data_IF_676515220038
#
_entry.id   IF_676515220038
#
_cell.length_a   1.000
_cell.length_b   1.000
_cell.length_c   1.000
_cell.angle_alpha   90.00
_cell.angle_beta   90.00
_cell.angle_gamma   90.00
#
_symmetry.space_group_name_H-M   'P 1'
#
loop_
_entity.id
_entity.type
_entity.pdbx_description
1 polymer ?
#
# COMPACT_ATOMS: atom_id res chain seq x y z
N UNK A 1 2.80 24.99 25.25
CA UNK A 1 2.75 24.02 26.48
C UNK A 1 1.39 22.84 26.98
N UNK A 2 0.18 23.16 26.64
CA UNK A 2 -0.80 22.60 26.92
C UNK A 2 -1.38 21.49 25.75
N UNK A 3 -0.69 21.95 24.39
CA UNK A 3 -0.79 20.47 23.81
C UNK A 3 0.40 19.44 24.30
N UNK A 4 1.36 19.64 24.77
CA UNK A 4 2.40 18.52 25.01
C UNK A 4 2.00 17.99 26.12
N UNK A 5 1.22 18.46 27.45
CA UNK A 5 0.83 17.69 28.51
C UNK A 5 -0.13 16.85 28.32
N UNK A 6 -0.78 16.91 27.40
CA UNK A 6 -2.06 16.24 26.83
C UNK A 6 -1.93 15.08 26.06
N UNK A 7 -0.55 15.20 25.46
CA UNK A 7 -0.03 14.31 24.57
C UNK A 7 0.66 13.27 25.59
N UNK A 8 1.44 14.04 26.50
CA UNK A 8 2.49 13.01 27.08
C UNK A 8 1.48 12.38 28.11
N UNK A 9 0.02 12.78 28.82
CA UNK A 9 -0.61 11.75 29.42
C UNK A 9 -1.39 10.98 28.45
N UNK A 10 -1.39 11.05 27.18
CA UNK A 10 -1.41 9.43 26.31
C UNK A 10 -0.79 8.96 25.92
N UNK A 11 0.68 9.53 26.06
CA UNK A 11 1.64 8.03 25.25
C UNK A 11 1.94 7.51 27.08
N UNK A 12 1.72 8.17 28.16
CA UNK A 12 2.20 7.22 29.17
C UNK A 12 1.03 6.08 29.45
N UNK A 13 -0.38 6.57 29.13
CA UNK A 13 -1.30 5.28 28.77
C UNK A 13 -0.73 4.48 28.25
N UNK A 14 -0.35 4.58 26.98
CA UNK A 14 0.14 3.49 25.85
C UNK A 14 0.92 2.71 26.61
N UNK A 15 2.01 2.84 26.71
CA UNK A 15 3.23 2.47 27.79
C UNK A 15 3.12 1.50 28.95
N UNK A 16 1.95 1.54 29.52
CA UNK A 16 1.66 0.68 30.36
C UNK A 16 0.58 -0.85 30.20
N UNK A 17 0.02 -0.68 28.66
CA UNK A 17 -1.28 -1.52 28.53
C UNK A 17 -0.61 -2.56 27.72
N UNK A 18 0.57 -3.38 27.91
CA UNK A 18 0.68 -4.81 26.54
C UNK A 18 0.22 -4.71 25.89
N UNK A 19 -0.11 -5.94 24.96
CA UNK A 19 -1.11 -5.80 23.76
C UNK A 19 -2.03 -4.66 23.00
N UNK A 20 -2.49 -4.28 24.43
CA UNK A 20 -3.78 -3.50 24.04
C UNK A 20 -3.18 -1.85 23.74
N UNK A 21 -1.94 -1.18 24.13
CA UNK A 21 -1.30 -0.40 24.29
C UNK A 21 -0.64 -0.58 22.65
N UNK A 22 -0.05 -1.80 22.28
CA UNK A 22 0.54 -1.29 20.82
C UNK A 22 -0.32 -1.28 19.42
N UNK A 23 -2.30 -1.69 20.19
CA UNK A 23 -3.12 -1.83 19.12
C UNK A 23 -3.66 -0.15 19.30
N UNK A 24 -3.38 0.06 20.28
CA UNK A 24 -3.67 1.53 20.76
C UNK A 24 -3.18 2.77 19.62
N UNK A 25 -1.25 2.20 19.93
CA UNK A 25 -0.49 3.10 19.29
C UNK A 25 -0.76 2.89 17.97
N UNK A 26 -0.74 1.82 17.17
CA UNK A 26 -0.97 1.84 15.56
C UNK A 26 -2.00 2.18 15.12
N UNK A 27 -3.14 2.15 15.54
CA UNK A 27 -4.55 2.10 14.92
C UNK A 27 -4.98 3.77 15.65
N UNK A 28 -4.47 4.30 16.17
CA UNK A 28 -4.87 5.77 16.77
C UNK A 28 -4.26 6.77 16.60
N UNK A 29 -2.85 6.57 17.44
CA UNK A 29 -1.53 7.16 18.05
C UNK A 29 -1.30 7.72 16.54
N UNK A 30 -0.41 6.55 15.95
CA UNK A 30 0.45 7.03 14.80
C UNK A 30 0.01 8.04 13.94
N UNK A 31 -0.47 8.64 13.22
CA UNK A 31 -0.92 9.48 12.83
C UNK A 31 -0.85 11.00 13.27
N UNK A 32 -1.48 10.92 14.39
CA UNK A 32 -1.70 11.89 15.51
C UNK A 32 -0.18 12.20 16.11
N UNK A 33 0.59 11.12 16.29
CA UNK A 33 2.25 11.54 16.94
C UNK A 33 2.98 12.17 15.09
N UNK A 34 3.24 11.60 14.14
CA UNK A 34 3.37 11.91 13.08
C UNK A 34 2.41 13.38 12.34
N UNK A 35 1.31 14.06 12.68
CA UNK A 35 1.04 15.37 12.45
C UNK A 35 1.45 16.14 13.64
N UNK A 36 1.93 15.64 14.76
CA UNK A 36 2.61 16.56 15.98
C UNK A 36 3.84 16.92 15.60
N UNK A 37 4.73 15.67 15.13
CA UNK A 37 6.07 15.76 14.65
C UNK A 37 6.06 16.52 13.22
N UNK A 38 4.95 17.03 12.92
CA UNK A 38 5.47 17.28 11.33
C UNK A 38 5.79 16.77 9.94
N UNK A 39 5.64 15.40 10.52
CA UNK A 39 6.42 14.32 9.36
C UNK A 39 5.27 14.43 8.37
N UNK A 40 6.07 14.75 7.05
CA UNK A 40 5.28 15.35 5.64
C UNK A 40 5.10 13.41 5.15
N UNK A 41 3.95 13.22 4.84
CA UNK A 41 4.06 12.52 3.73
C UNK A 41 4.62 11.87 2.78
N UNK A 42 5.69 10.77 2.77
CA UNK A 42 6.39 10.37 1.60
C UNK A 42 6.32 8.99 2.02
N UNK A 43 6.48 8.23 0.40
CA UNK A 43 6.25 6.85 0.30
C UNK A 43 7.86 6.30 0.83
N UNK A 44 8.07 5.04 1.44
CA UNK A 44 9.25 4.35 1.55
C UNK A 44 9.49 3.15 0.27
N UNK A 45 10.36 3.73 -0.28
CA UNK A 45 10.98 2.67 -1.48
C UNK A 45 12.78 1.95 -0.86
N UNK A 46 12.25 0.68 -1.85
CA UNK A 46 13.59 -0.38 -0.70
C UNK A 46 13.74 -0.77 -2.45
N UNK A 47 14.88 -1.65 -2.81
CA UNK A 47 15.13 -2.64 -3.87
C UNK A 47 15.15 -4.41 -2.98
N UNK A 48 15.17 -5.48 -3.96
CA UNK A 48 15.34 -6.66 -3.59
C UNK A 48 15.91 -7.56 -4.70
N UNK A 49 16.45 -8.34 -4.61
CA UNK A 49 17.08 -9.49 -5.43
C UNK A 49 16.54 -10.78 -5.77
N UNK A 50 15.84 -11.08 -6.90
CA UNK A 50 15.46 -11.99 -7.14
C UNK A 50 16.12 -13.61 -6.93
N UNK A 51 16.29 -13.88 -5.67
CA UNK A 51 16.94 -15.23 -5.37
C UNK A 51 15.99 -16.71 -5.88
N UNK A 52 16.51 -17.69 -6.79
CA UNK A 52 16.18 -18.45 -7.43
C UNK A 52 15.26 -18.73 -8.74
N UNK A 53 15.20 -17.74 -9.63
CA UNK A 53 14.53 -17.82 -10.27
C UNK A 53 15.15 -17.40 -12.19
N UNK A 54 16.14 -17.38 -11.76
CA UNK A 54 17.26 -16.81 -13.34
C UNK A 54 18.89 -16.34 -12.46
N UNK A 55 19.75 -16.02 -13.27
CA UNK A 55 21.32 -16.13 -13.46
C UNK A 55 21.22 -14.60 -13.64
N UNK A 56 20.11 -13.83 -13.97
CA UNK A 56 19.95 -12.06 -13.88
C UNK A 56 19.33 -12.29 -13.07
N UNK A 57 20.60 -11.24 -11.75
CA UNK A 57 20.47 -10.92 -10.52
C UNK A 57 19.78 -9.36 -10.41
N UNK A 58 19.10 -9.05 -11.74
CA UNK A 58 18.84 -7.30 -12.00
C UNK A 58 18.22 -7.32 -10.38
N UNK A 59 18.34 -6.03 -9.69
CA UNK A 59 17.48 -5.68 -8.15
C UNK A 59 16.30 -4.81 -8.84
N UNK A 60 15.40 -4.80 -8.46
CA UNK A 60 13.80 -4.65 -8.60
C UNK A 60 13.85 -3.66 -7.42
N UNK A 61 12.69 -2.27 -7.54
CA UNK A 61 12.48 -1.42 -7.14
C UNK A 61 11.14 -1.92 -6.06
N UNK A 62 10.78 -1.81 -5.27
CA UNK A 62 9.47 -2.16 -4.32
C UNK A 62 8.81 -0.88 -3.04
N UNK A 63 8.07 -0.66 -3.39
CA UNK A 63 7.48 0.20 -2.10
C UNK A 63 7.16 -0.60 -0.99
N UNK A 64 7.78 -0.60 0.14
CA UNK A 64 8.64 -0.74 1.31
C UNK A 64 7.33 -0.51 2.43
N UNK A 65 6.83 0.84 2.30
CA UNK A 65 5.89 1.51 3.12
C UNK A 65 5.56 2.63 2.99
N UNK A 66 5.30 3.49 4.16
CA UNK A 66 5.16 4.88 4.21
C UNK A 66 5.44 5.56 5.73
N UNK A 67 6.05 6.94 5.82
CA UNK A 67 6.26 8.09 6.55
C UNK A 67 4.97 8.73 6.77
N UNK A 68 5.04 9.61 7.64
CA UNK A 68 3.75 10.74 7.86
C UNK A 68 2.43 10.27 7.73
N UNK A 69 1.52 11.05 7.63
CA UNK A 69 0.04 11.25 7.65
C UNK A 69 -0.37 10.92 6.57
N UNK A 70 -0.40 9.55 6.08
CA UNK A 70 -1.15 9.36 4.58
C UNK A 70 -2.23 10.35 4.16
N UNK A 71 -2.10 10.70 2.74
CA UNK A 71 -2.90 11.70 2.07
C UNK A 71 -4.00 10.91 1.71
N UNK A 72 -5.03 12.06 1.28
CA UNK A 72 -6.59 11.39 0.44
C UNK A 72 -5.71 10.28 -0.87
N UNK A 73 -5.33 10.80 -1.44
CA UNK A 73 -4.82 10.21 -2.95
C UNK A 73 -3.01 9.52 -2.66
N UNK A 74 -3.03 8.59 -2.94
CA UNK A 74 -1.78 8.06 -3.19
C UNK A 74 -1.67 7.76 -4.18
N UNK A 75 -0.07 7.71 -5.26
CA UNK A 75 0.14 7.74 -6.39
C UNK A 75 1.59 6.95 -6.45
N UNK A 76 1.75 5.74 -6.62
CA UNK A 76 3.05 5.06 -6.60
C UNK A 76 3.80 5.45 -7.81
N UNK A 77 5.17 5.80 -7.87
CA UNK A 77 6.08 6.59 -8.99
C UNK A 77 6.37 4.69 -9.55
N UNK A 78 6.76 5.20 -10.92
CA UNK A 78 6.79 4.22 -11.71
C UNK A 78 8.70 3.75 -11.05
N UNK A 79 8.90 4.19 -10.74
CA UNK A 79 10.69 4.20 -10.14
C UNK A 79 11.27 5.25 -9.36
N UNK A 80 12.18 4.76 -8.75
CA UNK A 80 12.68 5.78 -7.63
C UNK A 80 14.32 6.18 -7.95
N UNK A 81 15.09 7.16 -7.81
CA UNK A 81 16.35 7.29 -7.30
C UNK A 81 17.17 6.35 -5.91
N UNK A 82 18.16 5.61 -6.61
CA UNK A 82 19.01 5.08 -5.09
C UNK A 82 20.38 4.75 -5.12
N UNK A 83 21.07 5.98 -5.05
CA UNK A 83 22.20 6.33 -4.39
C UNK A 83 22.96 6.61 -6.54
N UNK A 84 21.55 7.10 -7.06
CA UNK A 84 22.39 7.88 -8.50
C UNK A 84 21.73 6.95 -9.37
N UNK A 85 21.24 5.78 -8.83
CA UNK A 85 20.54 4.07 -9.78
C UNK A 85 19.09 4.40 -10.31
N UNK A 86 18.29 4.51 -10.53
CA UNK A 86 16.85 4.78 -11.09
C UNK A 86 16.37 3.41 -11.51
N UNK A 87 15.47 2.73 -10.07
CA UNK A 87 15.05 1.64 -10.27
C UNK A 87 14.00 1.38 -10.51
N UNK A 88 13.35 0.84 -11.17
CA UNK A 88 11.62 0.85 -11.70
C UNK A 88 10.85 -0.06 -10.41
N UNK A 89 9.81 0.35 -10.20
CA UNK A 89 9.03 0.00 -8.73
C UNK A 89 8.01 -1.02 -9.46
N UNK A 90 8.44 -2.41 -9.33
CA UNK A 90 8.10 -3.60 -9.66
C UNK A 90 6.85 -4.25 -8.64
N UNK A 91 7.04 -4.10 -6.92
CA UNK A 91 6.81 -4.77 -6.34
C UNK A 91 6.23 -3.48 -5.33
N UNK A 92 4.98 -4.39 -4.37
CA UNK A 92 4.65 -3.81 -3.45
C UNK A 92 4.42 -4.76 -1.75
N UNK A 93 5.22 -4.03 -1.05
CA UNK A 93 5.70 -5.11 0.19
C UNK A 93 4.19 -5.26 1.48
N UNK A 94 4.22 -6.47 1.68
CA UNK A 94 2.99 -6.85 2.70
C UNK A 94 2.89 -5.67 3.44
N UNK A 95 1.63 -5.38 3.97
CA UNK A 95 0.93 -4.47 4.70
C UNK A 95 2.01 -2.80 4.24
N UNK A 96 1.94 -2.77 3.18
CA UNK A 96 2.88 -1.55 2.52
C UNK A 96 2.28 -0.26 3.34
N UNK A 97 0.79 -0.02 2.53
CA UNK A 97 -0.40 0.96 2.96
C UNK A 97 -1.18 0.54 4.28
N UNK A 98 -0.58 0.07 5.30
CA UNK A 98 -1.58 -0.44 6.60
C UNK A 98 -1.38 0.84 7.86
N UNK A 99 -3.00 0.56 7.65
CA UNK A 99 -3.63 2.06 8.33
C UNK A 99 -2.98 3.35 7.69
N UNK A 100 -3.09 3.29 6.71
CA UNK A 100 -3.60 4.47 5.48
C UNK A 100 -5.27 5.20 5.72
N UNK A 101 -5.87 5.53 6.86
CA UNK A 101 -7.16 5.69 7.06
C UNK A 101 -7.72 6.79 6.69
N UNK A 102 -7.14 7.81 6.30
CA UNK A 102 -7.80 9.03 5.15
C UNK A 102 -8.23 8.65 3.62
N UNK A 103 -6.51 7.40 3.44
CA UNK A 103 -6.79 7.68 1.74
C UNK A 103 -7.87 6.82 1.59
N UNK A 104 -8.84 7.42 0.40
CA UNK A 104 -9.70 7.02 -0.54
C UNK A 104 -9.26 6.68 -1.72
N UNK A 105 -8.18 7.01 -2.54
CA UNK A 105 -7.50 6.57 -3.77
C UNK A 105 -5.92 6.43 -3.63
N UNK A 106 -5.93 4.95 -4.49
CA UNK A 106 -4.62 4.51 -4.41
C UNK A 106 -4.30 4.40 -5.66
N UNK A 107 -3.52 4.67 -6.55
CA UNK A 107 -3.21 4.36 -8.54
C UNK A 107 -1.50 3.50 -7.75
N UNK A 108 -1.84 2.70 -8.42
CA UNK A 108 -0.46 1.75 -9.09
C UNK A 108 -0.04 1.94 -10.84
N UNK A 109 1.39 2.10 -11.23
CA UNK A 109 1.95 2.38 -12.18
C UNK A 109 2.14 1.19 -12.94
N UNK A 110 2.06 1.14 -14.16
CA UNK A 110 2.21 -0.17 -15.19
C UNK A 110 3.30 -1.05 -14.98
N UNK A 111 4.17 -1.00 -13.87
CA UNK A 111 5.04 -1.63 -13.54
C UNK A 111 5.64 -2.60 -12.68
N UNK A 112 4.27 -1.44 -11.91
CA UNK A 112 3.92 -2.76 -10.73
C UNK A 112 3.12 -3.96 -10.85
N UNK A 113 3.69 -4.83 -10.52
CA UNK A 113 3.01 -6.70 -11.03
C UNK A 113 2.99 -7.30 -10.32
N UNK A 114 3.72 -7.12 -8.80
CA UNK A 114 4.10 -8.13 -7.32
C UNK A 114 3.13 -7.58 -5.88
N UNK A 115 2.33 -7.93 -5.56
CA UNK A 115 1.81 -7.68 -4.34
C UNK A 115 2.34 -8.41 -3.06
N UNK A 116 2.48 -8.18 -2.20
CA UNK A 116 2.77 -8.82 -0.81
C UNK A 116 1.24 -9.14 -0.34
N UNK A 117 0.98 -9.40 1.20
CA UNK A 117 0.03 -9.53 1.66
C UNK A 117 -0.73 -8.69 2.65
N UNK A 118 -2.02 -8.37 2.55
CA UNK A 118 -2.32 -7.47 3.32
C UNK A 118 -2.46 -6.15 2.66
N UNK A 119 -2.02 -6.07 1.62
CA UNK A 119 -1.05 -4.50 1.06
C UNK A 119 -2.34 -3.03 1.73
N UNK A 120 -3.49 -3.21 1.82
CA UNK A 120 -4.34 -2.15 2.08
C UNK A 120 -4.76 -2.69 3.61
N UNK A 121 -4.35 -2.98 4.79
CA UNK A 121 -4.45 -3.21 5.83
C UNK A 121 -5.37 -2.34 6.48
N UNK A 122 -6.30 -1.67 7.27
CA UNK A 122 -6.34 -1.01 7.94
C UNK A 122 -7.01 0.37 7.09
N UNK A 123 -6.99 0.01 5.56
CA UNK A 123 -7.10 0.88 4.67
C UNK A 123 -9.16 1.32 4.95
N UNK A 124 -9.33 1.98 5.93
CA UNK A 124 -10.90 1.98 6.28
C UNK A 124 -11.84 2.79 5.94
N UNK A 125 -11.49 3.74 5.07
CA UNK A 125 -12.03 4.57 3.60
C UNK A 125 -11.08 4.89 2.02
N UNK A 126 -10.59 3.46 2.17
CA UNK A 126 -10.24 3.21 0.86
C UNK A 126 -11.42 2.55 -0.02
N UNK A 127 -11.92 3.89 -1.01
CA UNK A 127 -12.73 3.93 -2.17
C UNK A 127 -12.49 3.05 -3.72
N UNK A 128 -11.71 3.52 -4.05
CA UNK A 128 -10.58 3.11 -5.47
C UNK A 128 -8.81 2.68 -5.26
N UNK A 129 -8.98 1.53 -6.03
CA UNK A 129 -7.28 1.31 -5.91
C UNK A 129 -7.55 1.44 -8.22
N UNK A 130 -6.93 1.48 -8.37
CA UNK A 130 -6.17 2.18 -9.95
C UNK A 130 -4.82 1.43 -10.18
N UNK A 131 -5.44 0.01 -11.11
CA UNK A 131 -3.79 -1.20 -11.30
C UNK A 131 -4.14 -0.37 -12.65
N UNK A 132 -2.39 0.08 -13.72
CA UNK A 132 -2.28 0.23 -14.72
C UNK A 132 -1.64 -0.69 -15.53
N UNK A 133 -1.44 -2.34 -14.78
CA UNK A 133 -0.94 -3.03 -15.05
C UNK A 133 -1.06 -3.78 -16.60
N UNK A 134 -0.49 -3.79 -17.50
CA UNK A 134 -0.26 -4.16 -19.25
C UNK A 134 -0.95 -5.77 -19.27
N UNK A 135 -1.62 -5.53 -20.29
CA UNK A 135 -2.57 -7.08 -20.24
C UNK A 135 -1.45 -8.22 -20.58
N UNK A 136 -0.35 -7.99 -20.99
CA UNK A 136 0.75 -9.06 -21.14
C UNK A 136 1.08 -9.51 -19.69
N UNK A 137 1.19 -8.75 -18.47
CA UNK A 137 1.48 -9.01 -17.17
C UNK A 137 0.50 -9.94 -16.28
N UNK A 138 -1.33 -10.04 -16.91
CA UNK A 138 -2.22 -10.83 -16.72
C UNK A 138 -1.91 -12.09 -16.06
N UNK A 139 -1.10 -13.09 -17.04
CA UNK A 139 -0.54 -14.52 -16.37
C UNK A 139 0.54 -14.68 -15.22
N UNK A 140 1.10 -13.76 -15.07
CA UNK A 140 2.13 -13.59 -14.00
C UNK A 140 1.54 -12.72 -12.82
N UNK A 141 0.53 -12.28 -12.73
CA UNK A 141 -0.23 -11.70 -11.38
C UNK A 141 -0.94 -12.54 -10.67
N UNK A 142 -0.48 -12.86 -9.69
CA UNK A 142 -1.12 -13.14 -8.48
C UNK A 142 -1.87 -12.65 -7.33
N UNK A 143 -2.60 -12.42 -7.10
CA UNK A 143 -3.50 -11.48 -6.23
C UNK A 143 -3.61 -12.57 -4.46
N UNK A 144 -3.48 -13.74 -4.48
CA UNK A 144 -4.00 -14.64 -2.89
C UNK A 144 -3.34 -13.66 -2.22
N UNK A 145 -4.26 -13.15 -1.10
CA UNK A 145 -3.65 -12.72 0.32
C UNK A 145 -3.55 -11.46 0.04
N UNK A 146 -3.40 -10.65 -0.99
CA UNK A 146 -2.88 -9.29 -0.95
C UNK A 146 -3.95 -8.12 -0.59
N UNK A 147 -5.16 -8.99 -0.63
CA UNK A 147 -6.37 -7.57 -0.62
C UNK A 147 -7.58 -8.55 0.47
N UNK A 148 -6.96 -9.27 1.32
CA UNK A 148 -7.76 -9.90 2.22
C UNK A 148 -8.65 -9.29 3.26
N UNK A 149 -8.16 -7.55 3.55
CA UNK A 149 -8.51 -6.97 4.16
C UNK A 149 -9.55 -6.15 3.72
N UNK A 150 -9.49 -5.81 2.39
CA UNK A 150 -10.37 -4.69 1.74
C UNK A 150 -11.57 -4.89 2.14
N UNK A 151 -12.63 -3.79 2.40
CA UNK A 151 -13.91 -3.27 2.26
C UNK A 151 -14.54 -3.53 1.08
N UNK A 152 -14.88 -4.72 0.52
CA UNK A 152 -15.55 -5.11 -0.99
C UNK A 152 -16.52 -4.59 -1.47
N UNK A 153 -17.53 -3.98 -0.04
CA UNK A 153 -18.62 -3.36 -0.18
C UNK A 153 -18.59 -1.77 -0.54
N UNK A 154 -17.58 -1.33 -0.01
CA UNK A 154 -16.46 0.52 -0.72
C UNK A 154 -15.96 0.24 -1.36
N UNK A 155 -14.75 -0.43 -1.75
CA UNK A 155 -13.67 -0.23 -2.60
C UNK A 155 -13.84 -0.75 -4.04
N UNK A 156 -13.55 0.16 -4.90
CA UNK A 156 -13.94 -0.40 -6.53
C UNK A 156 -12.11 -0.31 -7.13
N UNK A 157 -12.16 -1.90 -7.20
CA UNK A 157 -10.39 -2.04 -8.41
C UNK A 157 -10.98 -1.44 -10.20
N UNK A 158 -10.48 -0.68 -10.09
CA UNK A 158 -10.18 -0.46 -11.71
C UNK A 158 -8.91 -1.10 -12.36
N UNK A 159 -9.02 -1.61 -13.54
CA UNK A 159 -7.84 -2.69 -14.09
C UNK A 159 -8.08 -1.92 -15.24
N UNK A 160 -6.62 -2.47 -15.88
CA UNK A 160 -6.93 -1.75 -17.69
C UNK A 160 -7.42 -2.68 -18.41
N UNK A 161 -7.52 -4.42 -18.32
CA UNK A 161 -8.27 -5.25 -19.34
C UNK A 161 -8.83 -6.24 -18.26
N UNK A 162 -9.98 -7.45 -19.17
CA UNK A 162 -10.77 -8.26 -18.73
C UNK A 162 -9.80 -9.23 -17.95
N UNK A 163 -8.50 -9.72 -18.14
CA UNK A 163 -7.76 -10.83 -18.03
C UNK A 163 -7.20 -10.63 -16.49
N UNK A 164 -7.29 -9.27 -16.40
CA UNK A 164 -6.62 -9.00 -14.88
C UNK A 164 -7.55 -8.92 -14.19
N UNK A 165 -8.85 -7.99 -14.54
CA UNK A 165 -10.26 -8.70 -14.02
C UNK A 165 -10.86 -10.12 -13.54
N UNK A 166 -10.48 -10.35 -14.77
CA UNK A 166 -10.91 -12.46 -14.38
C UNK A 166 -9.91 -13.24 -13.05
N UNK A 167 -8.41 -12.73 -13.25
CA UNK A 167 -7.40 -12.92 -12.41
C UNK A 167 -8.34 -12.64 -11.03
N UNK A 168 -8.49 -11.60 -10.64
CA UNK A 168 -8.57 -10.67 -9.69
C UNK A 168 -10.10 -11.20 -8.78
N UNK A 169 -11.15 -11.24 -9.97
CA UNK A 169 -11.97 -12.08 -9.25
C UNK A 169 -12.26 -13.11 -8.99
N UNK A 170 -11.14 -14.19 -9.35
CA UNK A 170 -11.06 -15.32 -9.26
C UNK A 170 -10.04 -15.57 -7.97
N UNK A 171 -9.91 -14.80 -7.51
CA UNK A 171 -9.14 -14.48 -6.08
C UNK A 171 -9.83 -14.05 -5.09
N UNK A 172 -10.74 -13.08 -5.60
CA UNK A 172 -11.76 -12.21 -4.85
C UNK A 172 -13.14 -12.30 -5.14
N UNK A 173 -14.26 -13.07 -4.82
CA UNK A 173 -15.37 -13.37 -5.73
C UNK A 173 -16.21 -12.01 -5.64
N UNK A 174 -16.16 -11.20 -4.55
CA UNK A 174 -17.08 -10.05 -4.15
C UNK A 174 -15.91 -9.13 -4.47
N UNK A 175 -15.16 -9.27 -4.90
CA UNK A 175 -14.42 -7.74 -5.83
C UNK A 175 -15.01 -6.91 -6.32
N UNK A 176 -15.62 -5.93 -6.53
CA UNK A 176 -15.98 -4.65 -7.33
C UNK A 176 -14.56 -4.44 -8.22
N UNK A 177 -14.67 -4.94 -9.76
CA UNK A 177 -13.79 -4.64 -10.54
C UNK A 177 -14.21 -4.44 -12.19
N UNK A 178 -13.94 -3.15 -12.17
CA UNK A 178 -13.90 -2.20 -13.16
C UNK A 178 -12.74 -2.27 -14.36
N UNK A 179 -13.18 -2.52 -15.52
CA UNK A 179 -12.18 -2.56 -16.49
C UNK A 179 -12.37 -1.09 -17.19
N UNK A 180 -11.42 -0.31 -17.60
CA UNK A 180 -11.10 0.65 -18.31
C UNK A 180 -9.86 1.02 -18.74
N UNK A 181 -10.42 0.53 -20.06
CA UNK A 181 -8.99 0.15 -21.39
C UNK A 181 -7.96 2.07 -21.54
N UNK A 182 -8.45 3.23 -20.90
CA UNK A 182 -8.01 4.73 -20.52
C UNK A 182 -6.97 4.51 -20.04
N UNK A 183 -6.64 3.35 -18.64
CA UNK A 183 -5.43 3.34 -17.91
C UNK A 183 -4.32 2.60 -18.42
N UNK A 184 -4.46 2.14 -19.58
CA UNK A 184 -3.15 1.61 -20.46
C UNK A 184 -2.38 2.30 -21.20
#
# INVERSE_FOLDING_TARGET
MFKFLKFLGALVLVAGVGVGGYFLYDRVLKDKISEWKGEEFQLIYSYETLTGLDSDKTPYGLVKGYQGVAPEEIIVEDSFEDNGTKRAVVAVKSNAFKNARKTKKIEFPASVVIFGYNVFKGCDNLETAIFKMPKEMAPSIAFYGSFDTVNWNKTTFYVTCEEIKESMVSAYADASVVVDPALA
#
